data_IF_276750916954
#
_entry.id   IF_276750916954
#
_cell.length_a   1.000
_cell.length_b   1.000
_cell.length_c   1.000
_cell.angle_alpha   90.00
_cell.angle_beta   90.00
_cell.angle_gamma   90.00
#
_symmetry.space_group_name_H-M   'P 1'
#
loop_
_entity.id
_entity.type
_entity.pdbx_description
1 polymer ?
#
# COMPACT_ATOMS: atom_id res chain seq x y z
N UNK A 1 -32.94 -2.27 -4.26
CA UNK A 1 -32.47 -0.94 -3.67
C UNK A 1 -32.91 0.04 -4.34
N UNK A 2 -33.60 0.80 -4.42
CA UNK A 2 -34.32 2.27 -5.60
C UNK A 2 -32.92 3.42 -5.18
N UNK A 3 -32.13 2.97 -4.37
CA UNK A 3 -31.12 4.37 -4.02
C UNK A 3 -30.44 4.37 -3.86
N UNK A 4 -29.51 2.87 -4.78
CA UNK A 4 -28.29 2.82 -4.93
C UNK A 4 -27.65 3.42 -6.09
N UNK A 5 -26.92 4.31 -5.58
CA UNK A 5 -25.80 4.83 -6.62
C UNK A 5 -24.62 4.23 -6.88
N UNK A 6 -24.00 3.90 -6.00
CA UNK A 6 -22.94 3.21 -5.93
C UNK A 6 -22.36 2.02 -5.45
N UNK A 7 -22.14 1.54 -6.43
CA UNK A 7 -21.51 -0.48 -5.58
C UNK A 7 -20.06 -0.96 -6.15
N UNK A 8 -19.88 -1.08 -4.68
CA UNK A 8 -18.48 -1.92 -5.02
C UNK A 8 -18.71 -2.94 -4.42
N UNK A 9 -17.97 -4.22 -5.10
CA UNK A 9 -17.86 -5.65 -5.10
C UNK A 9 -16.71 -6.45 -4.89
N UNK A 10 -15.94 -7.03 -3.69
CA UNK A 10 -15.06 -7.57 -4.05
C UNK A 10 -15.16 -9.06 -3.38
N UNK A 11 -15.12 -9.42 -4.09
CA UNK A 11 -15.57 -11.48 -4.61
C UNK A 11 -14.77 -12.72 -5.25
N UNK A 12 -15.07 -13.50 -4.86
CA UNK A 12 -14.43 -14.87 -5.27
C UNK A 12 -15.44 -15.72 -6.06
N UNK A 13 -15.73 -16.29 -6.75
CA UNK A 13 -16.85 -17.08 -7.88
C UNK A 13 -16.49 -17.67 -8.79
N UNK A 14 -17.06 -19.22 -8.93
CA UNK A 14 -17.40 -20.08 -9.89
C UNK A 14 -18.49 -19.44 -10.92
N UNK A 15 -19.12 -18.44 -10.69
CA UNK A 15 -20.18 -18.67 -11.46
C UNK A 15 -20.24 -17.12 -12.47
N UNK A 16 -19.85 -18.42 -13.98
CA UNK A 16 -20.09 -17.71 -15.47
C UNK A 16 -20.99 -16.91 -15.60
N UNK A 17 -22.27 -16.80 -14.95
CA UNK A 17 -23.39 -15.64 -15.01
C UNK A 17 -22.83 -14.22 -14.66
N UNK A 18 -22.18 -14.91 -13.00
CA UNK A 18 -21.30 -12.65 -12.79
C UNK A 18 -20.92 -12.54 -13.12
N UNK A 19 -19.92 -13.18 -13.97
CA UNK A 19 -18.78 -12.83 -14.55
C UNK A 19 -18.95 -11.93 -16.10
N UNK A 20 -20.81 -12.53 -16.87
CA UNK A 20 -21.03 -11.88 -18.24
C UNK A 20 -21.04 -10.61 -18.11
N UNK A 21 -20.93 -9.60 -18.52
CA UNK A 21 -20.98 -8.08 -18.22
C UNK A 21 -22.46 -7.53 -18.49
N UNK A 22 -23.13 -8.07 -19.70
CA UNK A 22 -24.29 -8.24 -19.67
C UNK A 22 -25.43 -8.56 -18.79
N UNK A 23 -25.40 -9.37 -18.09
CA UNK A 23 -26.08 -10.67 -17.25
C UNK A 23 -25.91 -9.75 -15.77
N UNK A 24 -24.95 -9.26 -15.46
CA UNK A 24 -24.52 -8.68 -14.44
C UNK A 24 -25.25 -6.96 -14.35
N UNK A 25 -25.07 -6.82 -15.47
CA UNK A 25 -26.39 -5.07 -15.60
C UNK A 25 -27.37 -5.51 -15.62
N UNK A 26 -28.00 -6.68 -16.08
CA UNK A 26 -29.53 -6.59 -16.00
C UNK A 26 -29.84 -6.90 -15.02
N UNK A 27 -28.88 -6.91 -13.87
CA UNK A 27 -29.58 -7.41 -12.12
C UNK A 27 -29.37 -6.09 -11.78
N UNK A 28 -29.17 -5.29 -11.85
CA UNK A 28 -28.22 -3.97 -11.24
C UNK A 28 -29.45 -3.24 -11.38
N UNK A 29 -29.64 -2.44 -10.43
CA UNK A 29 -31.01 -1.71 -10.18
C UNK A 29 -30.27 -0.49 -11.27
N UNK A 30 -31.34 0.10 -11.72
CA UNK A 30 -31.19 1.45 -12.57
C UNK A 30 -30.38 2.72 -11.97
N UNK A 31 -30.46 2.53 -10.80
CA UNK A 31 -29.82 3.73 -9.97
C UNK A 31 -28.55 3.52 -10.04
N UNK A 32 -27.88 2.56 -10.30
CA UNK A 32 -26.52 2.71 -10.37
C UNK A 32 -25.50 2.92 -11.18
N UNK A 33 -25.02 4.43 -10.65
CA UNK A 33 -24.51 5.08 -12.09
C UNK A 33 -23.21 4.85 -11.89
N UNK A 34 -22.27 4.36 -10.73
CA UNK A 34 -21.12 4.16 -10.48
C UNK A 34 -20.63 2.43 -9.90
N UNK A 35 -19.92 1.84 -10.38
CA UNK A 35 -19.48 0.55 -10.07
C UNK A 35 -17.81 0.00 -10.24
N UNK A 36 -17.66 -0.34 -8.84
CA UNK A 36 -16.18 -0.86 -8.62
C UNK A 36 -15.98 -2.44 -8.05
N UNK A 37 -15.56 -2.99 -9.23
CA UNK A 37 -15.06 -4.52 -9.00
C UNK A 37 -13.82 -4.83 -8.59
N UNK A 38 -13.99 -5.72 -8.39
CA UNK A 38 -13.02 -6.78 -8.33
C UNK A 38 -13.31 -8.17 -7.83
N UNK A 39 -13.50 -9.11 -9.02
CA UNK A 39 -13.93 -10.38 -9.12
C UNK A 39 -12.53 -11.21 -9.55
N UNK A 40 -12.40 -12.26 -8.40
CA UNK A 40 -11.62 -13.41 -8.98
C UNK A 40 -12.14 -14.79 -9.03
N UNK A 41 -12.54 -14.90 -10.11
CA UNK A 41 -13.20 -15.76 -11.48
C UNK A 41 -12.49 -16.74 -11.39
N UNK A 42 -12.63 -18.30 -10.81
CA UNK A 42 -12.45 -19.71 -11.32
C UNK A 42 -13.32 -20.49 -12.12
N UNK A 43 -12.43 -21.21 -13.08
CA UNK A 43 -13.00 -21.70 -14.29
C UNK A 43 -12.50 -22.93 -14.52
N UNK A 44 -13.33 -24.09 -15.04
CA UNK A 44 -12.95 -25.17 -14.69
C UNK A 44 -12.87 -25.78 -16.27
N UNK A 45 -13.20 -24.68 -17.65
CA UNK A 45 -12.25 -24.52 -19.09
C UNK A 45 -10.74 -24.79 -18.56
N UNK A 46 -10.26 -24.87 -19.75
CA UNK A 46 -8.87 -25.26 -20.22
C UNK A 46 -8.73 -23.13 -20.44
N UNK A 47 -9.41 -22.86 -20.66
CA UNK A 47 -8.93 -21.39 -21.32
C UNK A 47 -10.26 -20.22 -20.84
N UNK A 48 -10.26 -19.51 -20.45
CA UNK A 48 -10.96 -18.35 -20.21
C UNK A 48 -10.44 -17.27 -21.76
N UNK A 49 -11.36 -17.24 -22.73
CA UNK A 49 -11.00 -15.61 -23.80
C UNK A 49 -10.97 -13.95 -23.17
N UNK A 50 -9.84 -14.02 -22.83
CA UNK A 50 -10.47 -12.28 -21.89
C UNK A 50 -11.19 -11.46 -23.07
N UNK A 51 -10.94 -11.62 -24.04
CA UNK A 51 -11.32 -10.60 -25.21
C UNK A 51 -13.17 -10.84 -25.12
N UNK A 52 -13.16 -12.38 -25.02
CA UNK A 52 -14.83 -12.44 -25.30
C UNK A 52 -15.56 -12.38 -24.26
N UNK A 53 -14.91 -12.58 -22.68
CA UNK A 53 -15.31 -12.15 -21.50
C UNK A 53 -15.75 -10.32 -21.28
N UNK A 54 -14.63 -9.60 -21.94
CA UNK A 54 -14.41 -7.87 -22.02
C UNK A 54 -15.26 -7.35 -23.43
N UNK A 55 -15.83 -8.62 -24.25
CA UNK A 55 -16.75 -8.08 -25.39
C UNK A 55 -18.37 -7.92 -24.47
N UNK A 56 -18.44 -8.84 -23.82
CA UNK A 56 -20.03 -8.53 -22.63
C UNK A 56 -20.01 -7.75 -21.90
N UNK A 57 -18.71 -6.95 -21.49
CA UNK A 57 -19.48 -5.50 -20.46
C UNK A 57 -19.67 -4.23 -21.47
N UNK A 58 -20.27 -3.45 -21.39
CA UNK A 58 -20.40 -2.30 -21.59
C UNK A 58 -19.35 -1.43 -21.65
N UNK A 59 -19.25 -0.41 -22.75
CA UNK A 59 -18.48 -0.06 -22.90
C UNK A 59 -17.99 1.60 -22.25
N UNK A 60 -19.05 1.84 -21.46
CA UNK A 60 -18.99 2.97 -20.43
C UNK A 60 -18.22 2.11 -19.03
N UNK A 61 -18.47 0.72 -19.00
CA UNK A 61 -17.96 0.41 -17.94
C UNK A 61 -16.37 0.05 -18.33
N UNK A 62 -15.46 0.50 -18.21
CA UNK A 62 -14.08 0.16 -18.31
C UNK A 62 -13.44 -0.79 -17.25
N UNK A 63 -13.25 -2.37 -17.66
CA UNK A 63 -12.47 -2.76 -16.95
C UNK A 63 -11.30 -3.96 -17.60
N UNK A 64 -10.66 -4.82 -16.81
CA UNK A 64 -9.66 -5.50 -16.77
C UNK A 64 -10.26 -6.85 -16.81
N UNK A 65 -9.24 -7.79 -17.63
CA UNK A 65 -9.41 -9.70 -17.43
C UNK A 65 -7.97 -9.94 -17.60
N UNK A 66 -7.60 -10.07 -16.05
CA UNK A 66 -6.24 -10.69 -16.40
C UNK A 66 -6.38 -12.03 -15.78
N UNK A 67 -6.14 -13.01 -17.14
CA UNK A 67 -6.22 -14.69 -16.91
C UNK A 67 -4.70 -14.96 -15.89
N UNK A 68 -5.02 -15.78 -15.20
CA UNK A 68 -4.01 -16.71 -14.56
C UNK A 68 -4.21 -18.44 -15.20
N UNK A 69 -4.01 -18.43 -16.34
CA UNK A 69 -4.17 -19.98 -17.01
C UNK A 69 -3.14 -21.39 -16.60
N UNK A 70 -2.34 -20.93 -15.38
CA UNK A 70 -1.98 -22.34 -14.80
C UNK A 70 -2.45 -22.57 -13.39
N UNK A 71 -3.19 -21.15 -12.80
CA UNK A 71 -4.13 -21.93 -11.92
C UNK A 71 -5.62 -21.76 -12.04
N UNK A 72 -5.95 -21.38 -13.02
CA UNK A 72 -7.38 -21.43 -13.72
C UNK A 72 -8.43 -20.51 -13.22
N UNK A 73 -7.94 -19.56 -12.81
CA UNK A 73 -8.60 -18.10 -12.59
C UNK A 73 -8.37 -16.60 -13.14
N UNK A 74 -9.22 -16.09 -13.42
CA UNK A 74 -8.88 -14.79 -13.76
C UNK A 74 -9.58 -13.25 -13.21
N UNK A 75 -9.03 -12.38 -12.68
CA UNK A 75 -9.14 -11.60 -12.28
C UNK A 75 -9.72 -10.61 -13.18
N UNK A 76 -11.20 -9.96 -12.76
CA UNK A 76 -11.99 -9.20 -13.42
C UNK A 76 -11.72 -7.97 -12.38
N UNK A 77 -11.58 -6.76 -12.74
CA UNK A 77 -11.91 -5.87 -12.19
C UNK A 77 -11.68 -3.91 -13.21
N UNK A 78 -12.62 -3.38 -12.32
CA UNK A 78 -12.53 -2.09 -12.74
C UNK A 78 -11.44 -1.09 -13.00
N UNK A 79 -11.39 -0.48 -13.78
CA UNK A 79 -10.65 0.81 -13.91
C UNK A 79 -11.42 2.06 -13.42
N UNK A 80 -11.40 2.55 -12.49
CA UNK A 80 -12.22 3.88 -11.98
C UNK A 80 -11.67 4.92 -13.11
N UNK A 81 -12.57 5.33 -13.91
CA UNK A 81 -12.55 6.26 -14.90
C UNK A 81 -12.09 7.90 -14.37
N UNK A 82 -12.64 8.05 -13.07
CA UNK A 82 -12.56 9.58 -12.38
C UNK A 82 -12.00 9.50 -11.05
N UNK A 83 -11.29 8.35 -10.61
CA UNK A 83 -10.44 8.06 -9.69
C UNK A 83 -8.90 7.55 -9.63
N UNK A 84 -8.47 8.01 -9.61
CA UNK A 84 -6.80 8.62 -9.66
C UNK A 84 -6.32 7.06 -8.29
N UNK A 85 -7.14 6.94 -7.46
CA UNK A 85 -6.80 5.31 -6.68
C UNK A 85 -7.69 4.23 -6.79
N UNK A 86 -6.88 3.27 -6.76
CA UNK A 86 -6.60 1.90 -7.19
C UNK A 86 -6.28 0.90 -6.24
N UNK A 87 -7.27 -0.29 -5.71
CA UNK A 87 -6.84 -1.20 -4.60
C UNK A 87 -7.14 -2.40 -5.10
N UNK A 88 -5.47 -3.27 -5.22
CA UNK A 88 -5.15 -4.50 -5.59
C UNK A 88 -4.59 -5.61 -4.57
N UNK A 89 -5.18 -6.48 -4.85
CA UNK A 89 -4.67 -7.93 -3.75
C UNK A 89 -3.08 -8.31 -4.66
N UNK A 90 -1.88 -8.63 -3.68
CA UNK A 90 -1.09 -8.95 -4.31
C UNK A 90 -1.29 -10.32 -5.55
N UNK A 91 -1.98 -11.16 -4.71
CA UNK A 91 -1.87 -12.56 -5.43
C UNK A 91 -2.65 -11.94 -7.27
N UNK A 92 -2.86 -10.63 -7.42
CA UNK A 92 -3.13 -10.47 -8.74
C UNK A 92 -1.84 -10.64 -9.93
N UNK A 93 -0.52 -10.21 -9.14
CA UNK A 93 0.87 -10.41 -9.65
C UNK A 93 1.11 -11.32 -10.93
N UNK A 94 0.64 -12.25 -10.30
CA UNK A 94 1.15 -13.70 -11.72
C UNK A 94 -0.12 -13.66 -12.82
N UNK A 95 -1.24 -12.87 -12.63
CA UNK A 95 -1.63 -12.37 -13.92
C UNK A 95 -1.45 -10.94 -14.39
N UNK A 96 -0.64 -10.43 -14.21
CA UNK A 96 0.22 -9.47 -14.51
C UNK A 96 1.16 -9.60 -15.79
N UNK A 97 0.70 -9.40 -17.31
CA UNK A 97 1.73 -9.86 -18.20
C UNK A 97 2.73 -8.31 -18.28
N UNK A 98 3.73 -8.51 -18.87
CA UNK A 98 4.74 -7.55 -18.86
C UNK A 98 4.09 -6.40 -19.98
N UNK A 99 3.18 -6.73 -20.65
CA UNK A 99 2.44 -5.67 -22.15
C UNK A 99 1.59 -5.11 -21.42
N UNK A 100 0.80 -5.47 -19.95
CA UNK A 100 -0.47 -5.41 -19.02
C UNK A 100 0.05 -3.64 -18.72
N UNK A 101 -0.05 -2.75 -19.75
CA UNK A 101 -0.24 -1.14 -19.36
C UNK A 101 -1.49 -0.90 -18.88
N UNK A 102 -1.55 -0.27 -18.01
CA UNK A 102 -2.73 0.70 -17.28
C UNK A 102 -2.78 2.02 -18.02
N UNK A 103 -3.07 1.85 -19.10
CA UNK A 103 -3.41 3.10 -20.18
C UNK A 103 -3.94 4.60 -19.29
N UNK A 104 -4.36 4.29 -18.08
CA UNK A 104 -4.87 5.52 -17.66
C UNK A 104 -4.08 6.00 -16.19
N UNK A 105 -3.70 6.96 -15.83
CA UNK A 105 -3.41 7.64 -15.15
C UNK A 105 -3.69 7.21 -13.55
N UNK A 106 -3.45 6.21 -12.97
CA UNK A 106 -3.29 6.03 -11.33
C UNK A 106 -2.33 6.44 -11.01
N UNK A 107 -2.88 6.93 -10.43
CA UNK A 107 -1.74 8.02 -9.40
C UNK A 107 -1.15 7.61 -7.80
N UNK A 108 -2.21 6.94 -7.23
CA UNK A 108 -2.32 6.34 -5.82
C UNK A 108 -2.68 4.54 -6.23
N UNK A 109 -2.28 3.65 -5.34
CA UNK A 109 -1.89 2.46 -5.56
C UNK A 109 -1.69 2.15 -3.98
N UNK A 110 -2.71 1.01 -3.77
CA UNK A 110 -3.02 0.61 -2.35
C UNK A 110 -2.66 -1.68 -3.01
N UNK A 111 -1.68 -1.81 -2.28
CA UNK A 111 -1.62 -3.11 -2.66
C UNK A 111 -1.08 -3.83 -1.22
N UNK A 112 -2.75 -4.87 -1.03
CA UNK A 112 -3.05 -5.83 0.11
C UNK A 112 -3.40 -7.40 -0.27
N UNK A 113 -3.37 -7.78 1.06
CA UNK A 113 -3.05 -9.16 1.08
C UNK A 113 -1.58 -9.76 1.59
N UNK A 114 -1.43 -11.14 1.95
CA UNK A 114 -0.17 -11.86 1.59
C UNK A 114 0.88 -11.52 0.65
N UNK A 115 1.89 -11.36 0.65
CA UNK A 115 3.06 -10.40 0.04
C UNK A 115 4.13 -11.30 -0.22
N UNK A 116 4.68 -11.09 -1.04
CA UNK A 116 6.35 -11.49 -1.64
C UNK A 116 6.72 -10.17 -2.22
N UNK A 117 7.74 -9.56 -1.90
CA UNK A 117 8.69 -8.54 -2.68
C UNK A 117 8.36 -8.62 -4.25
N UNK A 118 8.42 -9.45 -4.79
CA UNK A 118 8.51 -10.11 -6.28
C UNK A 118 7.27 -9.44 -6.66
N UNK A 119 6.05 -10.11 -5.70
CA UNK A 119 4.81 -9.94 -6.59
C UNK A 119 4.49 -8.58 -6.51
N UNK A 120 4.90 -7.78 -5.70
CA UNK A 120 4.70 -6.03 -5.64
C UNK A 120 5.57 -5.36 -6.53
N UNK A 121 6.58 -5.86 -6.93
CA UNK A 121 7.62 -5.43 -8.10
C UNK A 121 6.67 -5.89 -9.12
N UNK A 122 5.86 -7.07 -9.60
CA UNK A 122 5.32 -7.51 -10.78
C UNK A 122 3.60 -6.38 -10.76
N UNK A 123 2.97 -6.07 -9.86
CA UNK A 123 2.33 -5.22 -9.95
C UNK A 123 2.82 -3.66 -10.35
N UNK A 124 3.90 -3.02 -9.06
CA UNK A 124 4.16 -1.50 -9.58
C UNK A 124 4.75 -1.31 -10.74
N UNK A 125 5.49 -2.11 -11.94
CA UNK A 125 6.17 -1.81 -12.80
C UNK A 125 4.81 -1.32 -14.27
N UNK A 126 3.51 -1.95 -13.69
CA UNK A 126 2.51 -1.10 -14.69
C UNK A 126 2.32 0.15 -14.29
N UNK A 127 2.71 0.85 -13.76
CA UNK A 127 1.65 2.55 -13.23
C UNK A 127 3.02 3.18 -12.73
N UNK A 128 3.12 3.59 -14.14
CA UNK A 128 3.95 4.74 -14.63
C UNK A 128 3.63 6.00 -13.73
N UNK A 129 2.50 6.28 -13.69
CA UNK A 129 1.74 7.33 -13.56
C UNK A 129 2.07 7.84 -11.77
N UNK A 130 2.56 6.92 -10.84
CA UNK A 130 2.12 6.53 -9.70
C UNK A 130 2.92 7.72 -8.56
N UNK A 131 2.13 8.04 -8.12
CA UNK A 131 2.06 9.35 -7.22
C UNK A 131 2.85 8.82 -5.42
N UNK A 132 1.04 8.17 -5.66
CA UNK A 132 1.20 7.29 -3.76
C UNK A 132 1.50 5.83 -4.01
N UNK A 133 2.38 4.87 -3.38
CA UNK A 133 2.29 3.55 -3.00
C UNK A 133 1.74 3.52 -1.67
N UNK A 134 0.99 2.40 -1.59
CA UNK A 134 0.48 1.80 -0.49
C UNK A 134 0.75 0.45 -0.25
N UNK A 135 1.64 -0.28 0.30
CA UNK A 135 1.60 -1.83 0.92
C UNK A 135 1.44 -2.53 2.47
N UNK A 136 0.62 -3.05 2.03
CA UNK A 136 0.99 -3.91 3.73
C UNK A 136 -0.78 -4.60 3.96
N UNK A 137 -0.44 -5.40 4.75
CA UNK A 137 -1.92 -7.00 5.19
C UNK A 137 -2.29 -5.34 6.19
N UNK A 138 -3.33 -5.92 6.55
CA UNK A 138 -4.07 -5.51 7.63
C UNK A 138 -3.91 -6.25 9.04
N UNK A 139 -3.38 -7.44 8.59
CA UNK A 139 -2.44 -8.12 9.62
C UNK A 139 -1.36 -7.35 9.46
N UNK A 140 -1.14 -6.61 11.34
CA UNK A 140 0.57 -6.24 11.53
C UNK A 140 1.61 -7.54 11.52
N UNK A 141 1.48 -8.42 10.97
CA UNK A 141 2.44 -9.50 11.86
C UNK A 141 3.44 -10.00 10.54
N UNK A 142 2.78 -10.02 9.34
CA UNK A 142 3.37 -10.34 8.22
C UNK A 142 4.51 -9.55 7.75
N UNK A 143 5.74 -10.78 8.00
CA UNK A 143 6.71 -10.70 7.39
C UNK A 143 7.29 -10.77 5.62
N UNK A 144 7.03 -9.26 4.78
CA UNK A 144 7.08 -9.44 3.78
C UNK A 144 8.94 -10.29 3.16
N UNK A 145 8.74 -11.76 2.98
CA UNK A 145 9.55 -12.47 2.20
C UNK A 145 10.50 -12.21 0.87
N UNK A 146 11.28 -11.81 0.60
CA UNK A 146 12.22 -11.89 -0.78
C UNK A 146 12.52 -13.18 -1.22
N UNK A 147 11.53 -13.75 -2.48
CA UNK A 147 11.67 -14.99 -3.03
C UNK A 147 12.70 -14.40 -4.23
N UNK A 148 13.98 -14.89 -4.17
CA UNK A 148 14.62 -14.82 -5.07
C UNK A 148 14.56 -15.49 -6.33
N UNK A 149 13.96 -14.26 -7.17
CA UNK A 149 13.86 -14.15 -8.86
C UNK A 149 13.85 -12.81 -9.56
N UNK A 150 14.24 -12.76 -10.71
CA UNK A 150 15.54 -11.68 -11.67
C UNK A 150 15.34 -10.10 -11.38
N UNK A 151 15.48 -9.61 -11.15
CA UNK A 151 15.53 -8.29 -10.37
C UNK A 151 14.66 -7.39 -11.66
N UNK A 152 13.46 -7.24 -10.88
CA UNK A 152 12.43 -6.57 -11.86
C UNK A 152 12.85 -5.16 -11.75
N UNK A 153 13.70 -4.09 -12.72
CA UNK A 153 13.89 -2.71 -12.74
C UNK A 153 12.55 -2.24 -12.79
N UNK A 154 12.04 -1.42 -11.52
CA UNK A 154 11.18 -0.58 -11.64
C UNK A 154 11.58 1.02 -11.73
N UNK A 155 11.15 1.52 -12.35
CA UNK A 155 11.41 3.19 -12.87
C UNK A 155 10.19 3.79 -12.64
N UNK A 156 10.10 4.42 -11.34
CA UNK A 156 9.38 5.31 -10.52
C UNK A 156 9.08 6.82 -10.41
N UNK A 157 9.05 7.46 -11.20
CA UNK A 157 9.93 8.57 -11.54
C UNK A 157 8.84 10.01 -10.61
N UNK A 158 7.76 10.04 -10.98
CA UNK A 158 6.32 10.59 -10.17
C UNK A 158 6.28 9.97 -8.49
N UNK A 159 6.98 9.12 -8.22
CA UNK A 159 6.47 8.50 -6.95
C UNK A 159 6.69 9.20 -5.50
N UNK A 160 6.35 10.00 -4.83
CA UNK A 160 6.66 11.10 -4.15
C UNK A 160 6.05 10.56 -2.35
N UNK A 161 5.00 9.54 -2.52
CA UNK A 161 5.01 9.46 -1.09
C UNK A 161 5.06 7.37 -0.88
N UNK A 162 5.45 6.57 -0.40
CA UNK A 162 5.69 5.20 -0.06
C UNK A 162 4.96 5.34 1.03
N UNK A 163 3.87 4.54 1.41
CA UNK A 163 3.72 3.48 2.80
C UNK A 163 3.63 2.48 2.78
N UNK A 164 4.34 1.85 3.67
CA UNK A 164 4.47 0.49 3.99
C UNK A 164 4.14 -0.14 5.59
N UNK A 165 3.14 -0.74 5.75
CA UNK A 165 2.84 -1.66 7.31
C UNK A 165 3.42 -2.78 6.45
N UNK A 166 3.88 -3.16 8.17
CA UNK A 166 4.76 -4.69 8.29
C UNK A 166 6.42 -4.55 8.13
N UNK A 167 6.14 -5.54 7.92
CA UNK A 167 7.90 -5.43 7.58
C UNK A 167 8.63 -5.68 6.23
N UNK A 168 9.66 -5.22 6.07
CA UNK A 168 10.13 -4.98 4.41
C UNK A 168 11.15 -4.45 4.00
N UNK A 169 11.96 -5.10 3.05
CA UNK A 169 13.08 -4.08 2.71
C UNK A 169 12.86 -3.24 1.24
N UNK A 170 12.33 -2.38 1.73
CA UNK A 170 12.07 -1.39 0.75
C UNK A 170 12.88 -0.63 -0.34
N UNK A 171 14.36 -0.89 0.00
CA UNK A 171 15.26 -0.80 -1.05
C UNK A 171 15.32 -0.44 -2.31
N UNK A 172 14.72 -1.30 -2.53
CA UNK A 172 14.38 -1.25 -4.41
C UNK A 172 13.17 -0.47 -5.15
N UNK A 173 12.55 -0.09 -4.01
CA UNK A 173 11.38 0.99 -4.15
C UNK A 173 11.96 2.31 -4.11
N UNK A 174 12.91 2.39 -3.23
CA UNK A 174 13.76 3.72 -3.30
C UNK A 174 14.14 4.06 -3.92
N UNK A 175 15.03 3.05 -4.52
CA UNK A 175 16.15 3.63 -5.32
C UNK A 175 15.62 4.02 -6.66
N UNK A 176 14.55 3.01 -6.69
CA UNK A 176 13.26 3.32 -8.06
C UNK A 176 12.68 4.68 -8.08
N UNK A 177 12.24 5.25 -7.08
CA UNK A 177 11.87 6.46 -6.77
C UNK A 177 12.69 7.75 -6.21
N UNK A 178 13.25 8.41 -7.40
CA UNK A 178 13.88 9.39 -7.48
C UNK A 178 13.67 10.78 -6.77
N UNK A 179 12.01 10.80 -7.09
CA UNK A 179 11.45 11.61 -6.36
C UNK A 179 10.79 11.66 -4.96
N UNK A 180 11.46 10.54 -3.95
CA UNK A 180 10.37 10.46 -3.12
C UNK A 180 10.96 11.38 -1.95
N UNK A 181 9.64 11.62 -1.34
CA UNK A 181 9.09 13.36 -0.56
C UNK A 181 8.85 12.33 0.74
N UNK A 182 8.01 11.63 0.96
CA UNK A 182 7.25 11.44 2.06
C UNK A 182 7.28 9.54 2.11
N UNK A 183 7.82 9.36 3.49
CA UNK A 183 8.37 7.94 3.86
C UNK A 183 7.10 7.80 4.98
N UNK A 184 6.53 6.53 5.14
CA UNK A 184 5.62 5.96 6.05
C UNK A 184 5.51 4.76 6.38
N UNK A 185 6.56 4.68 7.10
CA UNK A 185 6.81 3.03 7.47
C UNK A 185 6.85 2.37 9.25
N UNK A 186 6.53 1.29 9.24
CA UNK A 186 7.10 0.45 10.57
C UNK A 186 8.60 0.77 11.05
N UNK A 187 8.79 0.44 12.05
CA UNK A 187 9.72 0.66 12.64
C UNK A 187 11.04 -0.08 12.27
N UNK A 188 10.15 -1.72 12.38
CA UNK A 188 11.23 -2.95 11.59
C UNK A 188 11.39 -2.51 10.27
N UNK A 189 10.94 -2.18 9.37
CA UNK A 189 10.74 -1.17 8.29
C UNK A 189 12.13 -0.11 8.49
N UNK A 190 12.39 0.33 9.06
CA UNK A 190 12.97 1.68 9.65
C UNK A 190 14.18 1.25 9.98
N UNK A 191 14.60 0.10 10.82
CA UNK A 191 15.66 -0.38 10.99
C UNK A 191 16.53 -1.55 10.30
N UNK A 192 15.68 -1.90 9.45
CA UNK A 192 16.55 -2.66 7.99
C UNK A 192 17.12 -1.39 7.46
N UNK A 193 16.23 -0.43 7.07
CA UNK A 193 16.69 0.57 6.45
C UNK A 193 17.73 1.71 6.78
N UNK A 194 18.06 0.96 8.32
CA UNK A 194 18.82 1.84 8.72
C UNK A 194 20.20 1.13 8.68
N UNK A 195 20.40 0.13 8.67
CA UNK A 195 21.63 -1.19 8.70
C UNK A 195 22.10 -1.18 7.42
N UNK A 196 21.05 -0.92 6.14
CA UNK A 196 21.91 -1.03 4.58
C UNK A 196 21.70 0.74 4.23
N UNK A 197 23.47 0.61 4.41
CA UNK A 197 24.19 2.20 4.63
C UNK A 197 23.87 2.37 2.57
N UNK A 198 23.14 1.90 1.99
CA UNK A 198 22.73 2.78 0.56
C UNK A 198 21.57 3.43 0.78
N UNK A 199 20.25 2.27 1.35
CA UNK A 199 19.24 2.51 1.39
C UNK A 199 18.89 4.06 2.73
N UNK A 200 19.85 3.83 3.26
CA UNK A 200 20.01 5.08 4.23
C UNK A 200 20.56 6.78 3.95
N UNK A 201 21.67 6.34 3.62
CA UNK A 201 22.12 7.46 2.79
C UNK A 201 20.89 8.52 1.49
N UNK A 202 20.49 7.30 0.68
CA UNK A 202 19.30 7.90 0.03
C UNK A 202 18.00 8.47 0.45
N UNK A 203 18.06 7.87 1.58
CA UNK A 203 16.40 8.20 2.61
C UNK A 203 16.91 9.77 3.17
N UNK A 204 18.38 9.83 3.52
CA UNK A 204 18.79 10.96 4.38
C UNK A 204 18.96 12.03 3.30
N UNK A 205 19.10 11.74 2.22
CA UNK A 205 18.95 12.71 1.35
C UNK A 205 17.47 13.24 0.68
N UNK A 206 16.54 12.35 0.53
CA UNK A 206 15.64 12.63 -0.37
C UNK A 206 14.22 12.92 0.29
N UNK A 207 14.04 12.14 1.92
CA UNK A 207 13.37 12.55 2.16
C UNK A 207 13.14 13.68 3.15
N UNK A 208 11.82 13.97 2.66
CA UNK A 208 11.42 15.04 3.92
C UNK A 208 10.53 15.25 4.81
N UNK A 209 9.30 14.13 4.53
CA UNK A 209 8.58 14.08 5.68
C UNK A 209 8.84 12.36 5.94
N UNK A 210 8.94 11.96 7.04
CA UNK A 210 9.04 10.79 7.75
C UNK A 210 7.99 10.60 9.08
N UNK A 211 7.42 9.60 8.51
CA UNK A 211 6.09 9.01 9.70
C UNK A 211 6.74 7.07 9.87
N UNK A 212 6.90 7.02 11.39
CA UNK A 212 7.25 6.03 12.17
C UNK A 212 6.04 5.37 13.08
N UNK A 213 5.64 4.16 12.44
CA UNK A 213 4.64 3.41 13.00
C UNK A 213 4.96 2.22 13.54
N UNK A 214 4.37 1.98 14.97
CA UNK A 214 4.60 1.17 15.93
C UNK A 214 3.85 0.78 16.84
N UNK A 215 3.71 -0.47 16.99
CA UNK A 215 2.97 -1.02 18.58
C UNK A 215 3.88 -1.70 19.40
N UNK A 216 5.04 -1.17 19.34
CA UNK A 216 6.37 -1.63 20.14
C UNK A 216 7.36 -0.84 20.72
N UNK A 217 7.85 -1.24 21.63
CA UNK A 217 8.52 0.25 22.16
C UNK A 217 9.74 0.78 21.82
N UNK A 218 10.25 1.60 21.67
CA UNK A 218 10.95 3.04 21.01
C UNK A 218 12.22 3.13 22.34
N UNK A 219 13.72 2.77 22.23
CA UNK A 219 14.51 3.24 23.00
C UNK A 219 15.09 4.71 22.69
N UNK A 220 15.31 5.09 23.65
CA UNK A 220 16.04 6.84 23.08
C UNK A 220 17.43 6.26 22.35
N UNK A 221 18.23 5.39 22.08
CA UNK A 221 18.97 5.26 21.48
C UNK A 221 18.53 5.22 19.67
N UNK A 222 17.46 4.76 19.57
CA UNK A 222 17.11 4.62 18.36
C UNK A 222 16.74 5.93 18.26
N UNK A 223 15.80 6.80 19.02
CA UNK A 223 15.16 8.29 18.86
C UNK A 223 16.80 9.09 18.53
N UNK A 224 17.53 9.08 18.92
CA UNK A 224 18.55 9.76 18.80
C UNK A 224 19.41 9.64 17.75
N UNK A 225 19.46 8.20 17.49
CA UNK A 225 20.32 7.75 15.85
C UNK A 225 18.94 8.47 14.53
N UNK A 226 17.76 8.51 14.86
CA UNK A 226 16.53 9.40 14.11
C UNK A 226 16.72 10.77 13.90
N UNK A 227 17.35 11.26 15.10
CA UNK A 227 17.26 12.57 15.45
C UNK A 227 18.45 13.28 14.38
N UNK A 228 19.98 12.63 14.59
CA UNK A 228 21.18 12.53 13.91
C UNK A 228 20.95 12.28 12.82
N UNK A 229 20.39 11.19 12.37
CA UNK A 229 20.62 10.96 10.78
C UNK A 229 19.54 12.14 10.10
N UNK A 230 18.51 12.46 10.75
CA UNK A 230 16.97 12.70 10.18
C UNK A 230 16.76 14.24 10.66
N UNK A 231 18.19 14.57 10.68
CA UNK A 231 18.35 16.24 11.50
C UNK A 231 17.41 17.55 10.44
N UNK A 232 17.48 17.11 9.44
CA UNK A 232 16.87 18.01 7.69
C UNK A 232 15.17 17.76 7.23
N UNK A 233 15.07 16.80 8.40
CA UNK A 233 13.93 16.53 7.78
C UNK A 233 12.71 17.98 8.21
N UNK A 234 11.47 18.08 7.51
CA UNK A 234 10.52 18.86 7.91
C UNK A 234 9.41 18.48 8.62
N UNK A 235 9.29 17.79 8.67
CA UNK A 235 8.50 16.94 9.70
C UNK A 235 8.83 14.98 9.86
N UNK A 236 8.95 15.01 11.41
CA UNK A 236 9.14 13.80 11.51
C UNK A 236 8.11 13.52 12.81
N UNK A 237 7.48 11.85 12.48
CA UNK A 237 6.29 11.97 13.00
C UNK A 237 6.54 10.17 13.80
N UNK A 238 6.44 10.20 15.15
CA UNK A 238 6.92 8.76 15.77
C UNK A 238 5.70 8.28 16.24
N UNK A 239 5.19 7.18 15.93
CA UNK A 239 4.10 6.57 16.93
C UNK A 239 4.44 5.38 17.65
N UNK A 240 4.11 5.29 18.63
CA UNK A 240 4.63 3.75 19.38
C UNK A 240 4.84 3.91 21.02
N UNK A 241 4.98 2.97 21.47
CA UNK A 241 5.22 3.13 23.39
C UNK A 241 6.55 3.19 23.63
N UNK A 242 6.34 3.91 24.59
CA UNK A 242 7.78 4.49 24.94
C UNK A 242 8.20 3.49 26.12
N UNK A 243 9.51 3.37 26.46
CA UNK A 243 9.59 2.45 27.66
C UNK A 243 9.78 3.27 28.49
N UNK A 244 9.74 2.00 29.79
CA UNK A 244 9.38 2.53 30.95
C UNK A 244 10.24 3.91 31.81
N UNK A 245 11.74 3.70 31.40
CA UNK A 245 12.48 4.81 31.47
C UNK A 245 12.30 6.07 31.00
N UNK A 246 12.21 6.20 29.99
CA UNK A 246 11.72 7.46 28.87
C UNK A 246 10.51 8.33 29.49
N UNK A 247 9.11 6.91 30.13
CA UNK A 247 8.20 7.79 30.42
C UNK A 247 8.39 8.00 32.54
N UNK A 248 9.53 7.81 32.93
CA UNK A 248 10.11 8.59 34.23
C UNK A 248 10.54 9.49 33.69
N UNK A 249 11.30 9.96 32.38
CA UNK A 249 11.73 11.47 32.59
C UNK A 249 10.68 12.15 32.04
N UNK A 250 9.51 11.45 31.18
CA UNK A 250 8.90 12.71 30.78
C UNK A 250 7.78 12.96 31.74
N UNK A 251 7.84 12.24 32.85
CA UNK A 251 7.63 12.74 34.42
C UNK A 251 7.86 13.89 34.94
N UNK A 252 9.12 13.42 34.56
CA UNK A 252 10.12 15.02 34.93
C UNK A 252 9.59 16.72 34.02
N UNK A 253 8.99 16.74 32.81
CA UNK A 253 8.42 17.56 32.05
C UNK A 253 6.85 17.60 32.06
N UNK A 254 6.39 18.54 33.24
CA UNK A 254 5.46 18.93 33.73
C UNK A 254 4.18 18.89 33.07
N UNK A 255 3.56 17.86 32.79
CA UNK A 255 1.88 17.29 31.90
C UNK A 255 1.84 16.77 33.15
N UNK A 256 0.16 17.66 33.55
CA UNK A 256 -1.22 17.17 34.49
C UNK A 256 -1.56 15.39 33.88
N UNK A 257 -0.89 14.51 34.59
CA UNK A 257 -0.85 13.10 34.71
C UNK A 257 -1.74 12.68 35.17
N UNK A 258 -2.58 13.74 35.62
CA UNK A 258 -3.90 12.69 36.56
C UNK A 258 -4.81 11.78 35.56
N UNK A 259 -4.56 11.92 33.85
CA UNK A 259 -5.72 10.95 32.74
C UNK A 259 -5.11 10.11 32.37
N UNK A 260 -3.93 9.78 32.56
CA UNK A 260 -2.71 8.82 32.13
C UNK A 260 -3.15 7.81 32.05
N UNK A 261 -3.43 6.35 31.78
CA UNK A 261 -3.63 4.97 31.29
C UNK A 261 -2.52 4.48 30.70
N UNK A 262 -2.41 2.75 31.04
CA UNK A 262 -0.99 2.16 30.66
C UNK A 262 -1.28 1.88 29.05
N UNK A 263 -2.53 1.83 28.34
CA UNK A 263 -3.06 2.06 27.35
C UNK A 263 -2.85 3.15 26.13
N UNK A 264 -2.77 4.23 26.63
CA UNK A 264 -2.55 5.59 25.99
C UNK A 264 -1.85 5.48 24.99
N UNK A 265 -2.00 5.98 23.82
CA UNK A 265 -1.12 6.56 22.20
C UNK A 265 -0.71 7.48 22.58
N UNK A 266 0.79 8.22 22.43
CA UNK A 266 1.48 8.89 22.45
C UNK A 266 1.52 9.49 21.30
N UNK A 267 1.81 10.67 20.75
CA UNK A 267 2.01 11.37 19.06
C UNK A 267 3.16 11.89 19.77
N UNK A 268 4.75 11.56 19.38
CA UNK A 268 5.94 12.55 19.10
C UNK A 268 5.85 13.17 17.85
N UNK A 269 5.33 14.72 18.22
CA UNK A 269 5.90 15.14 16.71
C UNK A 269 7.24 16.32 17.13
N UNK A 270 8.59 16.20 16.11
CA UNK A 270 9.61 16.67 16.53
C UNK A 270 9.41 18.24 15.44
N UNK A 271 9.38 18.97 15.45
CA UNK A 271 9.67 20.52 14.89
C UNK A 271 10.78 21.15 15.24
N UNK A 272 11.43 21.78 14.23
CA UNK A 272 12.53 22.67 14.84
C UNK A 272 13.40 22.56 15.85
N UNK A 273 14.14 21.62 15.87
CA UNK A 273 15.00 20.95 17.00
C UNK A 273 13.96 21.03 17.96
N UNK A 274 12.79 20.76 18.60
CA UNK A 274 12.45 20.57 19.70
C UNK A 274 10.97 18.91 19.41
N UNK A 275 11.13 18.51 20.17
CA UNK A 275 10.15 17.43 20.79
C UNK A 275 9.04 17.98 21.57
N UNK A 276 7.85 17.70 20.74
CA UNK A 276 6.67 17.66 21.57
C UNK A 276 5.86 16.22 21.91
N UNK A 277 5.46 16.45 22.88
CA UNK A 277 4.24 14.72 22.70
C UNK A 277 3.21 14.89 23.13
N UNK A 278 1.86 14.57 22.37
CA UNK A 278 0.82 14.49 22.64
C UNK A 278 0.11 13.75 22.77
N UNK A 279 -0.51 13.40 23.78
CA UNK A 279 -1.64 12.62 24.07
C UNK A 279 -3.08 12.15 22.86
N UNK A 280 -3.28 11.38 22.80
CA UNK A 280 -4.35 10.93 21.79
C UNK A 280 -5.50 10.91 22.63
#
# INVERSE_FOLDING_TARGET
MPCLQRLALDLCTEDAHLVNGQNFIRILPSSVVEIHLFILYYFTKTNIEADTLLSTWPTYIQITCLPNKLHKYAVIHTIPCDLPSIMIPAKIANCMSVGSEYTRKVEDLKIFGEQCLTDIHLIVQHFHQLRTLTIGSDNNSEILTVQSTQPIILHLPKLKCLRVKGTCEIFHLVQAAPNLECLRISLNCFNIALNDTSTCKLLEKRITDLEITRFQEIDEIQLDTIAEKFNHLRDLYIRGLLTDEMRQDLRQWFINHSHLRQEDSFVVEYKRNWLSMWLE
#
